data_IF_885783200051
#
_entry.id   IF_885783200051
#
_cell.length_a   1.000
_cell.length_b   1.000
_cell.length_c   1.000
_cell.angle_alpha   90.00
_cell.angle_beta   90.00
_cell.angle_gamma   90.00
#
_symmetry.space_group_name_H-M   'P 1'
#
loop_
_entity.id
_entity.type
_entity.pdbx_description
1 polymer ?
#
# COMPACT_ATOMS: atom_id res chain seq x y z
N UNK A 1 9.85 -6.26 -11.34
CA UNK A 1 9.25 -6.51 -9.79
C UNK A 1 8.21 -5.50 -9.88
N UNK A 2 7.06 -5.90 -9.30
CA UNK A 2 5.68 -5.60 -8.78
C UNK A 2 5.93 -5.46 -7.38
N UNK A 3 5.74 -3.80 -6.91
CA UNK A 3 5.33 -3.50 -5.84
C UNK A 3 3.85 -3.15 -5.30
N UNK A 4 3.41 -3.91 -4.60
CA UNK A 4 2.40 -3.62 -3.71
C UNK A 4 2.35 -2.76 -2.55
N UNK A 5 1.73 -1.95 -2.53
CA UNK A 5 1.68 -0.52 -1.71
C UNK A 5 0.08 -0.75 -0.65
N UNK A 6 0.06 -0.74 0.63
CA UNK A 6 -1.36 -0.48 1.31
C UNK A 6 -0.87 -0.06 2.47
N UNK A 7 -1.52 0.92 2.92
CA UNK A 7 -2.35 1.89 4.20
C UNK A 7 -3.34 2.05 4.88
N UNK A 8 -4.15 2.30 5.93
CA UNK A 8 -5.22 2.92 6.73
C UNK A 8 -5.96 1.55 6.35
N UNK A 9 -5.69 0.35 6.80
CA UNK A 9 -6.66 -0.89 6.46
C UNK A 9 -7.26 -1.07 7.60
N UNK A 10 -6.53 -0.73 8.97
CA UNK A 10 -7.19 -1.41 10.33
C UNK A 10 -8.37 -1.06 10.58
N UNK A 11 -9.01 -1.47 12.03
CA UNK A 11 -10.06 -0.56 12.66
C UNK A 11 -9.88 -1.18 14.29
N UNK A 12 -10.16 -0.04 14.79
CA UNK A 12 -9.78 -0.13 16.33
C UNK A 12 -11.25 -1.40 17.04
N UNK A 13 -12.33 -0.90 16.43
CA UNK A 13 -13.77 -1.63 16.65
C UNK A 13 -13.83 -3.25 16.72
N UNK A 14 -13.26 -3.26 15.74
CA UNK A 14 -12.98 -5.12 15.02
C UNK A 14 -11.84 -5.48 15.26
N UNK A 15 -10.59 -4.84 15.54
CA UNK A 15 -9.54 -5.31 15.36
C UNK A 15 -8.78 -6.50 14.25
N UNK A 16 -9.02 -5.27 13.29
CA UNK A 16 -8.16 -5.37 11.79
C UNK A 16 -7.00 -4.39 11.95
N UNK A 17 -5.87 -5.31 10.93
CA UNK A 17 -4.91 -4.48 11.02
C UNK A 17 -4.06 -4.56 9.87
N UNK A 18 -3.45 -3.40 9.27
CA UNK A 18 -2.78 -3.72 8.06
C UNK A 18 -1.97 -4.45 7.89
N UNK A 19 -0.87 -4.86 8.53
CA UNK A 19 -0.42 -6.09 8.73
C UNK A 19 -0.76 -7.54 8.15
N UNK A 20 -2.52 -7.68 8.95
CA UNK A 20 -2.86 -8.58 8.44
C UNK A 20 -3.68 -8.83 6.69
N UNK A 21 -3.73 -7.65 6.87
CA UNK A 21 -4.12 -7.43 5.19
C UNK A 21 -3.09 -8.09 4.15
N UNK A 22 -1.97 -7.05 4.16
CA UNK A 22 -0.55 -7.58 3.53
C UNK A 22 -0.67 -9.32 3.42
N UNK A 23 -0.73 -9.73 4.69
CA UNK A 23 -0.25 -11.73 4.93
C UNK A 23 -1.46 -12.07 3.80
N UNK A 24 -3.05 -11.75 4.07
CA UNK A 24 -3.47 -12.64 3.65
C UNK A 24 -3.45 -12.23 1.75
N UNK A 25 -3.08 -10.78 1.18
CA UNK A 25 -2.95 -10.62 0.06
C UNK A 25 -1.26 -11.17 -0.55
N UNK A 26 -0.27 -11.41 0.44
CA UNK A 26 0.77 -12.31 -0.22
C UNK A 26 0.60 -13.78 -0.21
N UNK A 27 -0.38 -14.33 0.82
CA UNK A 27 -0.96 -15.77 1.19
C UNK A 27 -1.57 -16.27 -0.17
N UNK A 28 -3.01 -14.89 -1.00
CA UNK A 28 -3.63 -15.22 -2.46
C UNK A 28 -2.35 -15.36 -3.43
N UNK A 29 -1.64 -14.49 -3.26
CA UNK A 29 -0.53 -14.21 -4.90
C UNK A 29 0.24 -15.89 -4.63
N UNK A 30 0.73 -16.56 -3.53
CA UNK A 30 1.36 -17.61 -3.60
C UNK A 30 0.30 -18.80 -3.80
N UNK A 31 -1.09 -18.67 -4.09
CA UNK A 31 -1.64 -19.65 -4.36
C UNK A 31 -1.80 -20.18 -5.75
N UNK A 32 -0.96 -19.22 -6.75
CA UNK A 32 -0.45 -19.39 -7.86
C UNK A 32 1.51 -19.70 -7.41
N UNK A 33 1.89 -20.91 -8.03
CA UNK A 33 2.68 -21.65 -7.91
C UNK A 33 4.23 -20.64 -8.41
N UNK A 34 3.84 -20.43 -9.81
CA UNK A 34 4.34 -19.14 -10.68
C UNK A 34 5.31 -18.15 -10.32
N UNK A 35 4.00 -17.17 -9.12
CA UNK A 35 4.44 -16.18 -8.06
C UNK A 35 5.34 -16.08 -7.16
N UNK A 36 6.19 -15.68 -7.05
CA UNK A 36 7.06 -15.55 -5.76
C UNK A 36 6.76 -14.57 -4.87
N UNK A 37 6.55 -14.07 -3.41
CA UNK A 37 6.56 -13.00 -2.70
C UNK A 37 8.37 -13.03 -2.24
N UNK A 38 8.96 -11.99 -2.78
CA UNK A 38 10.62 -11.88 -2.19
C UNK A 38 10.17 -10.99 -1.25
N UNK A 39 9.49 -10.01 -0.61
CA UNK A 39 9.75 -9.47 0.65
C UNK A 39 8.31 -8.84 1.29
N UNK A 40 8.12 -8.75 2.47
CA UNK A 40 7.41 -8.21 3.01
C UNK A 40 8.13 -6.88 3.51
N UNK A 41 7.45 -5.63 3.61
CA UNK A 41 7.84 -4.49 4.38
C UNK A 41 6.69 -3.97 5.16
N UNK A 42 7.35 -3.65 6.55
CA UNK A 42 6.42 -2.74 7.23
C UNK A 42 7.43 -1.61 6.86
N UNK A 43 6.88 -0.31 6.88
CA UNK A 43 7.53 1.06 6.65
C UNK A 43 6.63 1.84 8.01
N UNK A 44 7.70 2.08 8.73
CA UNK A 44 7.05 3.16 9.62
C UNK A 44 7.05 5.08 9.06
N UNK A 45 6.21 5.55 9.59
CA UNK A 45 5.69 6.68 8.72
C UNK A 45 5.95 7.71 9.76
N UNK A 46 5.82 8.83 9.88
CA UNK A 46 5.79 10.41 10.55
C UNK A 46 5.45 9.71 12.13
N UNK A 47 5.59 9.61 13.24
CA UNK A 47 4.79 9.38 14.07
C UNK A 47 4.04 10.31 14.66
N UNK A 48 4.67 11.69 14.54
CA UNK A 48 3.79 12.52 14.62
C UNK A 48 2.88 13.16 14.26
N UNK A 49 2.17 12.31 13.16
CA UNK A 49 0.73 12.31 12.22
C UNK A 49 -0.63 12.26 13.19
N UNK A 50 -1.25 13.13 14.06
CA UNK A 50 -2.16 13.01 14.87
C UNK A 50 -3.78 11.96 14.35
N UNK A 51 -3.72 11.27 13.33
CA UNK A 51 -4.59 11.03 12.36
C UNK A 51 -3.91 9.38 12.50
N UNK A 52 -3.41 8.57 13.38
CA UNK A 52 -2.70 7.41 13.56
C UNK A 52 -4.10 6.29 14.57
N UNK A 53 -3.57 5.14 14.22
CA UNK A 53 -4.26 3.93 14.94
C UNK A 53 -3.02 3.51 16.07
N UNK A 54 -2.64 3.62 17.12
CA UNK A 54 -1.65 3.20 17.83
C UNK A 54 0.00 3.32 17.17
N UNK A 55 0.01 3.46 15.94
CA UNK A 55 1.09 3.25 14.86
C UNK A 55 0.54 4.03 13.51
N UNK A 56 1.82 4.30 12.97
CA UNK A 56 1.79 5.26 11.54
C UNK A 56 2.51 4.30 10.37
N UNK A 57 1.57 3.47 9.78
CA UNK A 57 2.82 2.87 9.02
C UNK A 57 2.40 2.09 7.70
N UNK A 58 2.69 2.02 6.70
CA UNK A 58 2.10 1.27 5.43
C UNK A 58 3.16 -0.01 5.03
N UNK A 59 2.60 -0.93 4.44
CA UNK A 59 2.75 -1.93 3.86
C UNK A 59 3.36 -2.47 2.65
N UNK A 60 4.16 -3.01 2.38
CA UNK A 60 5.27 -3.12 0.94
C UNK A 60 4.91 -4.65 0.54
N UNK A 61 4.97 -5.21 -0.34
CA UNK A 61 4.74 -6.33 -1.12
C UNK A 61 5.89 -6.48 -2.30
N UNK A 62 6.71 -7.23 -2.10
CA UNK A 62 7.59 -6.97 -3.68
C UNK A 62 6.84 -8.89 -4.19
N UNK A 63 6.59 -8.54 -5.27
CA UNK A 63 6.30 -9.89 -6.31
C UNK A 63 6.92 -9.91 -7.15
N UNK A 64 7.20 -10.87 -7.83
CA UNK A 64 7.41 -10.80 -9.93
C UNK A 64 5.57 -11.23 -10.46
N UNK A 65 4.46 -11.23 -9.68
CA UNK A 65 3.10 -11.36 -10.18
C UNK A 65 3.19 -9.86 -11.18
N UNK A 66 2.26 -10.23 -12.30
CA UNK A 66 1.95 -9.05 -13.27
C UNK A 66 1.20 -8.57 -12.34
N UNK A 67 1.47 -6.63 -12.66
CA UNK A 67 1.18 -5.76 -11.76
C UNK A 67 -0.64 -5.71 -11.90
N UNK A 68 -0.82 -5.80 -13.33
CA UNK A 68 -2.52 -5.70 -12.99
C UNK A 68 -3.69 -6.75 -12.29
N UNK A 69 -2.99 -8.19 -12.70
CA UNK A 69 -3.02 -9.31 -11.79
C UNK A 69 -2.79 -9.35 -10.34
N UNK A 70 -2.14 -8.20 -9.87
CA UNK A 70 -1.24 -7.98 -8.69
C UNK A 70 -2.52 -7.31 -8.08
N UNK A 71 -2.80 -6.20 -8.65
CA UNK A 71 -3.84 -5.10 -7.99
C UNK A 71 -5.06 -5.43 -7.80
N UNK A 72 -5.88 -6.60 -8.92
CA UNK A 72 -7.09 -7.07 -8.74
C UNK A 72 -6.91 -8.10 -7.98
N UNK A 73 -6.32 -8.74 -7.16
CA UNK A 73 -5.81 -9.45 -5.78
C UNK A 73 -6.01 -8.90 -4.72
N UNK A 74 -4.53 -7.61 -4.83
CA UNK A 74 -4.84 -7.13 -3.60
C UNK A 74 -6.18 -6.05 -3.40
N UNK A 75 -7.05 -5.62 -4.25
CA UNK A 75 -8.03 -5.00 -4.23
C UNK A 75 -9.15 -5.96 -3.54
N UNK A 76 -9.37 -6.71 -4.33
CA UNK A 76 -10.42 -7.69 -4.01
C UNK A 76 -10.30 -8.43 -2.39
N UNK A 77 -9.15 -8.39 -1.89
CA UNK A 77 -8.74 -8.46 -0.34
C UNK A 77 -8.98 -7.15 0.03
N UNK A 78 -8.70 -6.00 -0.05
CA UNK A 78 -9.04 -5.07 0.74
C UNK A 78 -10.81 -4.87 0.39
N UNK A 79 -11.36 -4.86 -0.43
CA UNK A 79 -13.17 -5.04 -0.75
C UNK A 79 -13.41 -5.76 0.70
N UNK A 80 -13.10 -7.54 0.67
CA UNK A 80 -13.27 -8.04 1.43
C UNK A 80 -12.94 -8.18 2.85
N UNK A 81 -12.14 -7.37 3.15
CA UNK A 81 -11.46 -7.55 4.44
C UNK A 81 -11.35 -6.05 5.17
N UNK A 82 -11.71 -5.11 4.28
CA UNK A 82 -12.26 -3.28 5.09
C UNK A 82 -13.80 -3.35 4.97
N UNK A 83 -13.95 -3.84 5.85
CA UNK A 83 -15.26 -3.17 6.33
C UNK A 83 -15.53 -1.55 6.26
N UNK A 84 -16.20 -1.29 5.18
CA UNK A 84 -16.01 0.16 4.58
C UNK A 84 -17.08 0.80 5.90
N UNK A 85 -17.76 0.50 6.59
CA UNK A 85 -18.73 0.60 7.44
C UNK A 85 -18.10 1.36 8.50
N UNK A 86 -16.73 1.93 9.20
CA UNK A 86 -15.77 2.96 9.90
C UNK A 86 -15.50 3.79 9.19
N UNK A 87 -16.11 4.79 9.51
CA UNK A 87 -15.74 6.02 9.01
C UNK A 87 -14.84 7.00 8.50
N UNK A 88 -13.50 6.53 10.23
CA UNK A 88 -12.18 6.35 10.47
C UNK A 88 -10.89 5.48 9.19
N UNK A 89 -11.82 4.78 8.20
CA UNK A 89 -10.59 3.78 7.75
C UNK A 89 -11.05 4.30 6.31
N UNK A 90 -10.02 4.59 5.79
CA UNK A 90 -9.51 4.80 4.22
C UNK A 90 -8.73 4.32 4.25
N UNK A 91 -8.87 3.20 3.77
CA UNK A 91 -7.75 2.23 2.52
C UNK A 91 -7.01 2.45 1.44
N UNK A 92 -5.68 2.69 1.44
CA UNK A 92 -5.16 2.86 0.12
C UNK A 92 -4.52 1.83 -0.89
N UNK A 93 -4.25 1.72 -1.99
CA UNK A 93 -3.78 0.91 -2.47
C UNK A 93 -2.77 1.47 -3.97
N UNK A 94 -1.63 0.97 -3.95
CA UNK A 94 -0.90 1.17 -4.74
C UNK A 94 -0.38 0.33 -5.47
N UNK A 95 0.28 -0.47 -6.77
CA UNK A 95 0.74 -1.19 -7.49
C UNK A 95 1.46 -0.62 -8.64
N UNK A 96 2.76 -0.32 -8.26
CA UNK A 96 4.22 -0.08 -8.88
C UNK A 96 4.48 -1.31 -9.94
N UNK A 97 4.91 -1.16 -10.99
CA UNK A 97 5.74 -1.86 -11.80
C UNK A 97 7.09 -0.98 -12.08
N UNK A 98 8.03 -2.17 -11.71
CA UNK A 98 9.42 -1.21 -11.55
C UNK A 98 9.80 -2.37 -12.25
N UNK A 99 10.70 -2.04 -12.89
CA UNK A 99 12.32 -2.61 -13.07
C UNK A 99 13.23 -3.47 -12.46
N UNK A 100 13.17 -4.80 -12.05
CA UNK A 100 13.94 -5.25 -10.92
C UNK A 100 15.66 -4.27 -11.05
N UNK A 101 16.20 -4.34 -12.27
CA UNK A 101 17.53 -3.42 -12.56
C UNK A 101 17.19 -1.92 -12.98
N UNK A 102 16.58 -1.40 -12.82
CA UNK A 102 16.17 -0.32 -12.59
C UNK A 102 16.33 0.13 -11.21
N UNK A 103 16.15 1.03 -10.61
CA UNK A 103 16.05 2.00 -9.29
C UNK A 103 14.58 2.13 -9.48
N UNK A 104 13.61 2.20 -9.23
CA UNK A 104 12.63 3.42 -8.48
C UNK A 104 13.17 4.69 -9.28
N UNK A 105 12.23 5.64 -9.84
CA UNK A 105 12.35 6.85 -10.40
C UNK A 105 13.17 7.58 -9.08
N UNK A 106 14.54 7.56 -8.88
CA UNK A 106 15.14 7.40 -7.53
C UNK A 106 14.94 8.80 -6.99
N UNK A 107 14.38 9.65 -7.41
CA UNK A 107 14.55 10.84 -7.05
C UNK A 107 13.31 11.41 -6.41
N UNK A 108 12.30 11.30 -7.42
CA UNK A 108 11.05 11.86 -6.44
C UNK A 108 10.02 11.02 -5.46
N UNK A 109 10.48 9.60 -6.14
CA UNK A 109 9.42 9.03 -4.80
C UNK A 109 10.39 8.74 -4.14
N UNK A 110 11.86 8.65 -3.96
CA UNK A 110 12.82 8.39 -2.68
C UNK A 110 12.63 9.53 -1.71
N UNK A 111 12.20 10.78 -2.60
CA UNK A 111 12.27 12.18 -1.78
C UNK A 111 10.98 11.72 -1.52
N UNK A 112 9.56 11.48 -1.48
CA UNK A 112 8.50 11.24 -0.93
C UNK A 112 8.70 10.41 0.08
N UNK A 113 8.74 9.49 -0.08
CA UNK A 113 9.30 8.21 0.99
C UNK A 113 9.88 8.70 1.77
N UNK A 114 10.69 9.72 1.49
CA UNK A 114 11.44 10.37 3.26
C UNK A 114 10.52 11.38 3.51
N UNK A 115 10.21 12.12 3.22
CA UNK A 115 9.15 13.23 3.53
C UNK A 115 8.22 12.45 4.26
N UNK A 116 7.69 11.46 3.72
CA UNK A 116 6.68 10.42 4.40
C UNK A 116 6.87 9.76 5.88
N UNK A 117 8.27 9.57 6.07
CA UNK A 117 8.95 9.96 7.41
C UNK A 117 8.81 10.82 8.27
N UNK A 118 9.19 12.30 7.82
CA UNK A 118 9.29 13.75 8.52
C UNK A 118 8.44 14.68 8.77
N UNK A 119 7.65 14.46 7.60
CA UNK A 119 6.48 15.74 7.32
C UNK A 119 5.43 15.13 7.25
N UNK A 120 4.33 16.06 7.18
CA UNK A 120 2.96 16.11 6.79
C UNK A 120 2.44 16.51 5.14
N UNK A 121 2.32 15.43 4.79
CA UNK A 121 1.63 15.30 3.05
C UNK A 121 0.81 15.15 2.80
N UNK A 122 0.23 16.04 1.61
CA UNK A 122 -1.15 15.98 0.85
C UNK A 122 -1.46 14.76 0.24
N UNK A 123 -2.79 14.78 0.50
CA UNK A 123 -3.31 13.47 -0.49
C UNK A 123 -2.88 13.84 -2.11
N UNK A 124 -3.35 15.38 -2.80
CA UNK A 124 -2.58 15.42 -3.86
C UNK A 124 -1.05 15.55 -4.56
N UNK A 125 -0.64 15.13 -3.40
CA UNK A 125 1.07 15.22 -3.95
C UNK A 125 1.14 13.74 -4.08
N UNK A 126 0.65 12.74 -3.67
CA UNK A 126 0.65 11.35 -3.64
C UNK A 126 -0.08 10.97 -5.20
N UNK A 127 -1.19 11.34 -5.20
CA UNK A 127 -2.06 11.18 -6.82
C UNK A 127 -1.27 11.83 -7.21
N UNK A 128 -0.65 13.04 -7.50
CA UNK A 128 -0.22 13.85 -8.49
C UNK A 128 1.41 12.48 -9.47
N UNK A 129 1.95 11.88 -7.90
CA UNK A 129 2.98 10.71 -8.31
C UNK A 129 2.25 9.77 -9.04
N UNK A 130 1.22 9.24 -8.87
CA UNK A 130 0.97 7.48 -8.87
C UNK A 130 0.30 8.18 -10.55
N UNK A 131 -0.28 9.47 -10.78
CA UNK A 131 -0.32 9.85 -12.54
C UNK A 131 0.65 9.91 -13.18
N UNK A 132 1.83 10.40 -12.84
CA UNK A 132 2.67 10.55 -12.91
C UNK A 132 3.71 9.18 -13.72
N UNK A 133 3.49 8.36 -12.76
CA UNK A 133 4.33 7.30 -12.74
C UNK A 133 3.34 6.20 -13.53
N UNK A 134 2.06 6.17 -13.79
CA UNK A 134 1.17 6.08 -14.37
C UNK A 134 1.29 4.05 -13.31
N UNK A 135 1.08 4.64 -12.15
CA UNK A 135 1.29 3.11 -11.16
C UNK A 135 -1.24 3.22 -10.77
N UNK A 136 -1.31 1.68 -10.48
CA UNK A 136 -2.47 1.71 -10.24
C UNK A 136 -2.66 1.69 -8.87
N UNK A 137 -3.73 2.40 -8.98
CA UNK A 137 -4.29 2.56 -7.66
C UNK A 137 -6.02 2.43 -7.47
N UNK A 138 -5.75 2.24 -5.78
CA UNK A 138 -7.46 2.73 -5.76
C UNK A 138 -7.72 2.72 -4.33
N UNK A 139 -8.87 3.28 -3.93
CA UNK A 139 -8.90 4.03 -2.04
C UNK A 139 -10.49 3.73 -1.93
N UNK A 140 -10.75 3.82 -0.99
CA UNK A 140 -12.09 4.00 -0.48
C UNK A 140 -11.73 5.28 0.50
N UNK A 141 -12.94 5.70 0.72
CA UNK A 141 -13.71 7.34 1.41
C UNK A 141 -12.00 8.07 0.68
N UNK A 142 -11.34 9.11 1.93
CA UNK A 142 -10.74 9.73 1.49
C UNK A 142 -9.02 9.63 0.67
N UNK A 143 -8.66 8.25 0.83
CA UNK A 143 -7.62 7.83 0.57
C UNK A 143 -5.94 8.40 1.33
N UNK A 144 -6.61 8.22 2.28
CA UNK A 144 -5.15 9.03 3.23
C UNK A 144 -4.14 8.25 2.95
#
# INVERSE_FOLDING_TARGET
MTVVGIDDTDSRERGMCTTYVARAIADRLREDDSVSVSRLLLVRLNPAVEYKTRGNAALAIHTDCDPDRAFEIARERLEALSETDDERTNPGLVVAAHDPDEAVPADDMSRFAHAAIRDHLAIADAAALIDRHGYRSWHAGDGR
#
